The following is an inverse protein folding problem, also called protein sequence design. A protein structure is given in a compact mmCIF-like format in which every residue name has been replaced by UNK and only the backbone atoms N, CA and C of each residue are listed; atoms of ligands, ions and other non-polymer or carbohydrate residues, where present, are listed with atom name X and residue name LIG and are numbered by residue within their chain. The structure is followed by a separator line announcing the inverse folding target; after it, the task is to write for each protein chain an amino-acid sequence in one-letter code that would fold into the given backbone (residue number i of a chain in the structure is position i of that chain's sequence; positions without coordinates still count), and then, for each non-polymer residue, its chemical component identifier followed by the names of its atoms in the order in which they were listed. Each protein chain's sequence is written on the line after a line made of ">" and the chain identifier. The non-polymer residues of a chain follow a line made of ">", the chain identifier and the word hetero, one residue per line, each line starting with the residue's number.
data_IF_494375020893
#
_entry.id   IF_494375020893
#
_cell.length_a   1.000
_cell.length_b   1.000
_cell.length_c   1.000
_cell.angle_alpha   90.00
_cell.angle_beta   90.00
_cell.angle_gamma   90.00
#
_symmetry.space_group_name_H-M   'P 1'
#
loop_
_entity.id
_entity.type
_entity.pdbx_description
1 polymer ?
#
# COMPACT_ATOMS: atom_id res chain seq x y z
N UNK A 1 -1.18 -11.48 22.20
CA UNK A 1 0.96 -11.56 21.74
C UNK A 1 1.27 -10.66 21.32
N UNK A 2 0.74 -10.09 20.26
CA UNK A 2 0.84 -8.78 19.49
C UNK A 2 0.86 -7.48 20.30
N UNK A 3 0.30 -7.06 21.35
CA UNK A 3 -0.10 -6.29 22.42
C UNK A 3 1.16 -6.08 23.48
N UNK A 4 1.41 -6.89 23.62
CA UNK A 4 3.18 -7.07 24.42
C UNK A 4 4.53 -6.40 23.65
N UNK A 5 4.82 -5.23 24.46
CA UNK A 5 5.98 -5.52 23.97
C UNK A 5 6.94 -5.96 23.20
N UNK A 6 7.91 -5.12 22.23
CA UNK A 6 9.05 -6.05 21.64
C UNK A 6 10.20 -6.66 22.46
N UNK A 7 10.15 -7.75 22.71
CA UNK A 7 11.42 -8.23 23.43
C UNK A 7 12.93 -8.43 23.12
N UNK A 8 13.81 -8.27 23.38
CA UNK A 8 15.20 -8.61 22.44
C UNK A 8 15.35 -9.92 21.90
N UNK A 9 14.06 -10.76 23.09
CA UNK A 9 14.50 -12.32 23.00
C UNK A 9 13.49 -12.85 22.08
N UNK A 10 12.26 -12.01 21.09
CA UNK A 10 11.71 -12.51 20.04
C UNK A 10 12.24 -12.75 19.22
N UNK A 11 12.07 -13.91 18.49
CA UNK A 11 12.52 -14.05 16.90
C UNK A 11 12.26 -12.70 15.96
N UNK A 12 12.74 -12.48 14.85
CA UNK A 12 13.18 -11.48 13.94
C UNK A 12 11.57 -10.81 13.62
N UNK A 13 10.46 -12.07 13.24
CA UNK A 13 9.71 -11.84 12.22
C UNK A 13 8.53 -11.77 13.50
N UNK A 14 8.22 -12.06 14.66
CA UNK A 14 7.53 -11.59 15.96
C UNK A 14 7.99 -10.30 16.10
N UNK A 15 8.68 -9.41 16.51
CA UNK A 15 9.29 -8.48 16.93
C UNK A 15 8.82 -7.81 16.07
N UNK A 16 8.73 -7.34 14.55
CA UNK A 16 8.41 -6.78 13.81
C UNK A 16 7.05 -6.59 13.54
N UNK A 17 6.17 -7.98 14.18
CA UNK A 17 4.90 -8.05 14.10
C UNK A 17 4.51 -6.71 15.33
N UNK A 18 4.66 -7.43 16.56
CA UNK A 18 4.58 -6.11 17.65
C UNK A 18 4.91 -5.37 17.51
N UNK A 19 5.62 -4.83 16.56
CA UNK A 19 6.48 -3.08 16.53
C UNK A 19 4.90 -2.62 15.56
N UNK A 20 4.68 -3.36 14.82
CA UNK A 20 3.70 -3.07 13.66
C UNK A 20 2.68 -2.98 14.17
N UNK A 21 1.95 -3.66 15.28
CA UNK A 21 0.68 -3.46 15.76
C UNK A 21 1.07 -2.41 16.46
N UNK A 22 2.10 -2.03 17.43
CA UNK A 22 2.22 -0.69 18.37
C UNK A 22 2.15 0.29 17.50
N UNK A 23 2.44 0.43 16.25
CA UNK A 23 2.63 1.61 15.17
C UNK A 23 0.97 1.66 14.84
N UNK A 24 0.65 0.81 14.90
CA UNK A 24 -1.40 0.68 14.46
C UNK A 24 -2.01 1.21 15.35
N UNK A 25 -1.76 0.69 16.74
CA UNK A 25 -2.84 1.14 17.83
C UNK A 25 -2.61 2.29 18.78
N UNK A 26 -1.20 2.88 17.84
CA UNK A 26 -1.26 4.31 18.57
C UNK A 26 -1.89 5.40 17.68
N UNK A 27 -3.12 5.67 18.51
CA UNK A 27 -4.35 6.19 18.09
C UNK A 27 -3.51 8.35 17.96
N UNK A 28 -2.99 8.78 19.02
CA UNK A 28 -2.36 9.32 18.97
C UNK A 28 -1.51 10.26 17.86
N UNK A 29 -0.81 9.35 17.67
CA UNK A 29 0.61 10.12 16.33
C UNK A 29 -0.49 9.28 15.46
N UNK A 30 -1.43 8.88 15.27
CA UNK A 30 -2.34 8.53 13.86
C UNK A 30 -3.35 9.71 13.52
N UNK A 31 -3.65 10.25 14.75
CA UNK A 31 -4.68 11.57 14.49
C UNK A 31 -4.03 13.00 14.24
N UNK A 32 -3.07 12.90 14.46
CA UNK A 32 -1.93 13.98 14.55
C UNK A 32 -1.05 13.78 13.18
N UNK A 33 -0.76 12.45 12.68
CA UNK A 33 -0.68 12.54 11.70
C UNK A 33 -1.67 12.98 10.21
N UNK A 34 -2.59 12.07 10.46
CA UNK A 34 -4.10 12.49 9.76
C UNK A 34 -3.73 12.10 8.44
N UNK A 35 -3.93 12.69 7.47
CA UNK A 35 -4.06 12.09 6.05
C UNK A 35 -2.85 13.08 4.82
N UNK A 36 -1.74 13.19 5.68
CA UNK A 36 -0.47 14.41 5.21
C UNK A 36 0.43 12.82 4.86
N UNK A 37 0.72 11.86 4.89
CA UNK A 37 1.20 10.49 4.44
C UNK A 37 0.59 10.62 3.32
N UNK A 38 -0.88 10.05 2.92
CA UNK A 38 -1.49 9.88 2.00
C UNK A 38 -1.44 11.02 1.00
N UNK A 39 -2.23 11.82 1.53
CA UNK A 39 -1.47 13.69 0.56
C UNK A 39 0.15 13.76 0.22
N UNK A 40 0.91 13.58 0.43
CA UNK A 40 2.24 13.47 0.21
C UNK A 40 2.54 12.06 -0.77
N UNK A 41 2.08 11.05 -0.57
CA UNK A 41 1.70 9.93 -1.97
C UNK A 41 1.30 10.08 -2.68
N UNK A 42 -0.11 11.25 -3.24
CA UNK A 42 -0.78 11.63 -4.08
C UNK A 42 0.26 12.55 -5.28
N UNK A 43 0.86 13.55 -3.89
CA UNK A 43 1.84 14.48 -4.65
C UNK A 43 2.92 14.26 -5.70
N UNK A 44 3.12 13.04 -5.09
CA UNK A 44 4.43 12.60 -6.15
C UNK A 44 4.04 12.02 -7.35
N UNK A 45 3.01 11.98 -7.67
CA UNK A 45 2.14 11.29 -9.41
C UNK A 45 1.33 12.43 -9.86
N UNK A 46 1.77 14.09 -9.43
CA UNK A 46 0.75 14.62 -9.91
C UNK A 46 -0.72 15.14 -9.04
N UNK A 47 -0.80 14.57 -8.32
CA UNK A 47 -2.15 14.70 -7.26
C UNK A 47 -3.48 14.01 -7.77
N UNK A 48 -4.18 14.11 -7.22
CA UNK A 48 -5.73 13.27 -7.47
C UNK A 48 -6.71 15.14 -7.91
N UNK A 49 -7.22 14.72 -9.40
CA UNK A 49 -7.95 15.53 -10.06
C UNK A 49 -9.13 16.03 -9.24
N UNK A 50 -9.57 15.46 -8.25
CA UNK A 50 -11.11 15.92 -7.96
C UNK A 50 -10.62 17.03 -6.12
N UNK A 51 -9.37 16.95 -6.15
CA UNK A 51 -8.85 17.52 -4.53
C UNK A 51 -7.86 18.76 -5.69
N UNK A 52 -7.60 18.92 -6.81
CA UNK A 52 -6.23 19.84 -7.35
C UNK A 52 -7.52 20.88 -7.55
N UNK A 53 -6.93 22.30 -8.15
CA UNK A 53 -7.97 23.15 -8.85
C UNK A 53 -7.81 22.74 -10.57
N UNK A 54 -8.65 23.07 -11.41
CA UNK A 54 -8.44 22.22 -12.82
C UNK A 54 -7.36 22.85 -13.37
N UNK A 55 -6.68 23.65 -13.12
CA UNK A 55 -5.70 24.65 -13.28
C UNK A 55 -4.27 23.76 -13.18
N UNK A 56 -4.51 23.26 -11.97
CA UNK A 56 -2.82 22.34 -11.35
C UNK A 56 -2.70 21.10 -11.89
N UNK A 57 -3.77 20.70 -12.51
CA UNK A 57 -3.99 19.19 -12.87
C UNK A 57 -3.24 18.98 -14.18
N UNK A 58 -2.48 18.45 -14.86
CA UNK A 58 -2.09 17.83 -16.36
C UNK A 58 -2.31 16.94 -16.50
N UNK A 59 -2.91 16.56 -17.58
CA UNK A 59 -2.81 15.21 -18.37
C UNK A 59 -1.89 14.58 -18.62
N UNK A 60 -1.13 15.36 -18.83
CA UNK A 60 0.21 15.16 -19.94
C UNK A 60 1.47 14.65 -19.07
N UNK A 61 1.27 15.11 -17.71
CA UNK A 61 2.35 14.80 -16.91
C UNK A 61 2.52 13.07 -16.33
N UNK A 62 2.23 12.64 -16.54
CA UNK A 62 1.72 11.62 -16.02
C UNK A 62 0.90 10.18 -17.04
N UNK A 63 1.89 8.93 -17.80
CA UNK A 63 0.88 7.78 -18.12
C UNK A 63 0.19 7.45 -17.36
N UNK A 64 -1.15 6.93 -17.69
CA UNK A 64 -1.72 5.38 -16.74
C UNK A 64 -0.99 4.85 -16.20
N UNK A 65 0.19 3.99 -16.65
CA UNK A 65 1.19 2.95 -16.36
C UNK A 65 2.11 3.60 -15.23
N UNK A 66 2.55 4.71 -15.87
CA UNK A 66 3.46 5.03 -14.74
C UNK A 66 2.78 5.73 -13.09
N UNK A 67 1.50 6.21 -13.06
CA UNK A 67 0.65 5.82 -12.26
C UNK A 67 0.81 4.97 -11.73
N UNK A 68 0.33 3.94 -12.23
CA UNK A 68 -0.22 2.95 -11.56
C UNK A 68 1.51 1.81 -11.24
N UNK A 69 2.15 2.30 -11.94
CA UNK A 69 3.40 1.41 -11.14
C UNK A 69 4.09 2.21 -10.21
N UNK A 70 3.91 3.44 -10.15
CA UNK A 70 4.33 4.38 -8.59
C UNK A 70 3.25 3.69 -7.82
N UNK A 71 2.25 3.37 -7.36
CA UNK A 71 1.09 2.93 -6.67
C UNK A 71 1.30 1.47 -6.42
N UNK A 72 2.07 0.80 -7.49
CA UNK A 72 2.38 -0.57 -7.12
C UNK A 72 3.54 -0.93 -6.31
N UNK A 73 4.26 -0.01 -6.48
CA UNK A 73 5.35 -0.10 -5.10
C UNK A 73 5.27 0.51 -4.06
N UNK A 74 4.15 0.82 -3.63
CA UNK A 74 3.35 1.57 -2.38
C UNK A 74 2.47 0.62 -2.08
N UNK A 75 1.44 0.15 -2.80
CA UNK A 75 0.52 -1.13 -2.55
C UNK A 75 0.50 -2.26 -2.58
N UNK A 76 1.94 -2.84 -3.24
CA UNK A 76 1.91 -4.33 -4.26
C UNK A 76 0.76 -5.04 -5.13
N UNK A 77 0.03 -3.80 -5.15
CA UNK A 77 -1.36 -4.10 -5.79
C UNK A 77 -1.57 -3.25 -7.02
N UNK A 78 -1.79 -3.68 -8.11
CA UNK A 78 -2.20 -3.32 -9.82
C UNK A 78 -3.71 -2.98 -9.26
N UNK A 79 -4.30 -1.20 -10.22
CA UNK A 79 -5.53 -1.25 -10.12
C UNK A 79 -5.75 -1.36 -11.22
N UNK A 80 -5.43 -1.58 -12.06
CA UNK A 80 -6.48 -1.37 -13.41
C UNK A 80 -6.58 -3.23 -13.97
N UNK A 81 -5.44 -4.39 -13.60
CA UNK A 81 -5.23 -5.65 -13.60
C UNK A 81 -5.05 -6.27 -12.59
N UNK A 82 -4.88 -7.60 -12.24
CA UNK A 82 -4.56 -8.78 -11.80
C UNK A 82 -4.06 -9.83 -11.65
N UNK A 83 -2.55 -9.40 -11.78
CA UNK A 83 -1.52 -10.53 -12.12
C UNK A 83 -0.94 -11.41 -10.84
N UNK A 84 -1.83 -12.28 -11.35
CA UNK A 84 -1.75 -13.42 -10.00
C UNK A 84 -0.22 -14.71 -10.72
N UNK A 85 0.62 -14.81 -10.15
CA UNK A 85 1.58 -16.15 -10.50
C UNK A 85 0.43 -17.22 -10.38
N UNK A 86 0.73 -18.18 -11.32
CA UNK A 86 -0.07 -19.49 -12.07
C UNK A 86 0.47 -20.51 -10.23
N UNK A 87 1.04 -20.57 -9.50
CA UNK A 87 1.42 -21.37 -8.38
C UNK A 87 0.76 -20.49 -7.33
N UNK A 88 0.23 -19.01 -7.17
CA UNK A 88 -0.01 -18.91 -5.84
C UNK A 88 -2.21 -19.07 -6.90
N UNK A 89 -2.26 -19.65 -7.55
CA UNK A 89 -3.87 -19.90 -7.62
C UNK A 89 -4.12 -21.26 -7.22
N UNK A 90 -3.18 -22.08 -6.68
CA UNK A 90 -3.03 -23.34 -6.10
C UNK A 90 -3.65 -23.49 -4.93
N UNK A 91 -3.50 -22.77 -4.23
CA UNK A 91 -3.57 -22.22 -2.69
C UNK A 91 -5.43 -22.94 -2.21
N UNK A 92 -6.04 -22.60 -3.45
CA UNK A 92 -7.55 -22.97 -3.25
C UNK A 92 -7.92 -24.56 -4.36
N UNK A 93 -7.08 -25.25 -4.69
CA UNK A 93 -7.16 -26.58 -5.09
C UNK A 93 -8.44 -26.67 -6.29
N UNK A 94 -8.20 -25.43 -7.67
CA UNK A 94 -8.41 -26.23 -8.84
C UNK A 94 -7.70 -25.13 -9.68
N UNK A 95 -6.38 -25.37 -10.58
CA UNK A 95 -6.09 -25.14 -11.93
C UNK A 95 -7.02 -25.32 -12.67
N UNK A 96 -7.76 -24.48 -13.04
CA UNK A 96 -8.44 -24.32 -14.24
C UNK A 96 -7.88 -24.21 -15.95
N UNK A 97 -7.32 -25.05 -16.62
CA UNK A 97 -6.82 -25.06 -18.00
C UNK A 97 -7.16 -23.74 -18.12
N UNK A 98 -6.18 -23.60 -18.84
CA UNK A 98 -6.31 -22.12 -20.26
C UNK A 98 -6.03 -22.50 -21.48
N UNK A 99 -7.00 -22.95 -22.54
CA UNK A 99 -6.54 -23.55 -23.51
C UNK A 99 -6.61 -22.24 -24.58
#
# INVERSE_FOLDING_TARGET
>A
ILETDPEPTDILPVRQAKIWYAACMNEEERKKRGIKPIESILMQTGGWPMVLNPDEWFEDDFSWQELEKSYFYVTGDLVFYNIRPSWSANENGTASHIE
#
